data_IF_062545558512
#
_entry.id   IF_062545558512
#
_cell.length_a   1.000
_cell.length_b   1.000
_cell.length_c   1.000
_cell.angle_alpha   90.00
_cell.angle_beta   90.00
_cell.angle_gamma   90.00
#
_symmetry.space_group_name_H-M   'P 1'
#
loop_
_entity.id
_entity.type
_entity.pdbx_description
1 polymer ?
#
# COMPACT_ATOMS: atom_id res chain seq x y z
N UNK A 1 -19.23 29.84 0.84
CA UNK A 1 -17.83 29.98 0.04
C UNK A 1 -18.16 28.64 -0.82
N UNK A 2 -18.95 28.33 -1.53
CA UNK A 2 -18.66 26.99 -2.27
C UNK A 2 -17.34 26.31 -2.75
N UNK A 3 -16.32 28.00 -3.66
CA UNK A 3 -15.78 27.67 -3.89
C UNK A 3 -14.33 26.71 -3.13
N UNK A 4 -14.52 27.12 -2.37
CA UNK A 4 -13.32 26.57 -0.68
C UNK A 4 -13.82 25.42 -1.02
N UNK A 5 -15.07 25.12 -0.59
CA UNK A 5 -15.52 23.66 -0.06
C UNK A 5 -15.22 22.62 -1.79
N UNK A 6 -15.44 22.78 -2.96
CA UNK A 6 -14.91 22.35 -3.93
C UNK A 6 -13.16 22.43 -4.16
N UNK A 7 -12.51 23.24 -3.76
CA UNK A 7 -11.32 22.57 -3.49
C UNK A 7 -10.73 21.96 -2.50
N UNK A 8 -11.57 21.83 -1.71
CA UNK A 8 -10.99 21.35 -0.23
C UNK A 8 -11.63 19.84 -1.06
N UNK A 9 -12.77 19.30 -1.85
CA UNK A 9 -13.61 18.07 -1.77
C UNK A 9 -12.14 17.32 -3.08
N UNK A 10 -11.78 18.21 -4.24
CA UNK A 10 -11.00 18.20 -5.22
C UNK A 10 -9.30 17.45 -4.46
N UNK A 11 -8.73 18.22 -3.53
CA UNK A 11 -7.82 17.89 -2.69
C UNK A 11 -7.89 16.31 -1.75
N UNK A 12 -8.90 16.22 -1.11
CA UNK A 12 -9.40 14.95 -0.43
C UNK A 12 -9.75 13.74 -1.25
N UNK A 13 -10.13 14.14 -2.93
CA UNK A 13 -10.24 13.14 -3.86
C UNK A 13 -9.26 12.48 -4.18
N UNK A 14 -7.86 13.41 -4.79
CA UNK A 14 -7.04 13.54 -5.34
C UNK A 14 -5.92 12.04 -4.36
N UNK A 15 -6.20 12.80 -2.80
CA UNK A 15 -5.72 11.93 -1.67
C UNK A 15 -6.17 10.85 -1.25
N UNK A 16 -7.68 10.78 -1.94
CA UNK A 16 -8.40 8.91 -2.00
C UNK A 16 -7.93 7.87 -2.91
N UNK A 17 -7.94 8.88 -4.01
CA UNK A 17 -7.24 7.76 -5.30
C UNK A 17 -6.40 7.43 -5.12
N UNK A 18 -4.90 8.35 -4.92
CA UNK A 18 -3.49 7.68 -4.21
C UNK A 18 -3.70 6.84 -3.26
N UNK A 19 -4.26 6.64 -2.64
CA UNK A 19 -4.43 6.13 -1.32
C UNK A 19 -4.53 4.58 -2.13
N UNK A 20 -5.78 4.65 -2.72
CA UNK A 20 -6.58 3.61 -3.06
C UNK A 20 -5.62 2.88 -4.37
N UNK A 21 -4.66 3.78 -5.05
CA UNK A 21 -3.81 3.01 -6.02
C UNK A 21 -2.43 2.52 -5.08
N UNK A 22 -1.84 2.98 -4.22
CA UNK A 22 -1.23 2.48 -3.23
C UNK A 22 -1.68 1.17 -2.87
N UNK A 23 -3.12 0.82 -1.90
CA UNK A 23 -3.42 -0.49 -1.33
C UNK A 23 -3.81 -1.15 -2.56
N UNK A 24 -4.17 -1.00 -3.85
CA UNK A 24 -3.71 -2.12 -4.95
C UNK A 24 -2.72 -2.41 -5.47
N UNK A 25 -1.54 -1.74 -5.23
CA UNK A 25 -0.13 -2.16 -5.49
C UNK A 25 0.53 -2.92 -4.75
N UNK A 26 0.01 -2.67 -3.14
CA UNK A 26 0.44 -3.73 -2.17
C UNK A 26 -0.31 -4.79 -2.44
N UNK A 27 -1.82 -4.83 -2.64
CA UNK A 27 -2.21 -5.84 -3.21
C UNK A 27 -1.73 -7.15 -3.71
N UNK A 28 -1.26 -6.78 -5.20
CA UNK A 28 -0.49 -7.43 -6.07
C UNK A 28 0.94 -7.82 -6.14
N UNK A 29 1.29 -7.05 -5.15
CA UNK A 29 2.61 -7.24 -4.53
C UNK A 29 2.80 -8.03 -3.70
N UNK A 30 1.75 -8.22 -2.45
CA UNK A 30 2.10 -9.64 -1.57
C UNK A 30 1.21 -10.74 -2.39
N UNK A 31 0.36 -10.54 -3.20
CA UNK A 31 0.16 -11.55 -3.87
C UNK A 31 1.33 -12.33 -4.74
N UNK A 32 1.99 -11.76 -5.12
CA UNK A 32 3.36 -12.24 -6.21
C UNK A 32 3.99 -12.55 -4.57
N UNK A 33 4.51 -12.29 -4.08
CA UNK A 33 5.28 -12.74 -2.88
C UNK A 33 4.91 -14.19 -2.36
N UNK A 34 3.46 -14.32 -2.30
CA UNK A 34 2.87 -15.56 -1.91
C UNK A 34 3.34 -16.42 -2.87
N UNK A 35 3.04 -16.16 -4.31
CA UNK A 35 3.23 -17.44 -5.29
C UNK A 35 4.73 -17.85 -5.78
N UNK A 36 6.13 -16.86 -5.62
CA UNK A 36 7.17 -16.81 -5.43
C UNK A 36 8.21 -17.31 -3.99
N UNK A 37 7.06 -17.03 -3.12
CA UNK A 37 7.72 -18.48 -1.55
C UNK A 37 6.65 -19.94 -1.82
N UNK A 38 6.24 -19.86 -2.68
CA UNK A 38 5.32 -21.43 -3.46
C UNK A 38 6.22 -21.81 -4.56
N UNK A 39 7.05 -21.17 -5.06
CA UNK A 39 7.90 -21.57 -6.14
C UNK A 39 9.27 -21.57 -5.65
N UNK A 40 10.03 -20.90 -4.84
CA UNK A 40 10.68 -21.58 -4.09
C UNK A 40 10.68 -22.85 -3.27
N UNK A 41 9.66 -23.15 -2.37
CA UNK A 41 9.51 -23.96 -2.17
C UNK A 41 9.32 -25.40 -2.56
N UNK A 42 9.20 -25.45 -3.98
CA UNK A 42 8.52 -26.49 -4.71
C UNK A 42 9.85 -26.48 -5.53
N UNK A 43 11.06 -25.62 -5.50
CA UNK A 43 12.11 -25.84 -6.69
C UNK A 43 13.13 -26.17 -5.88
N UNK A 44 13.30 -26.93 -5.64
CA UNK A 44 14.68 -27.77 -4.95
C UNK A 44 16.31 -27.36 -5.37
N UNK A 45 16.17 -26.95 -6.75
CA UNK A 45 17.11 -26.07 -7.24
C UNK A 45 17.65 -24.83 -6.31
N UNK A 46 16.62 -24.24 -6.35
CA UNK A 46 16.31 -22.86 -6.00
C UNK A 46 17.18 -22.34 -4.21
N UNK A 47 17.92 -22.05 -3.72
CA UNK A 47 17.98 -21.40 -2.86
C UNK A 47 17.32 -21.07 -1.34
N UNK A 48 17.33 -22.25 -0.57
CA UNK A 48 15.87 -21.96 0.60
C UNK A 48 16.35 -20.59 1.04
N UNK A 49 17.02 -19.81 1.02
CA UNK A 49 17.31 -18.40 1.93
C UNK A 49 16.70 -17.67 0.97
N UNK A 50 16.06 -17.78 -0.24
CA UNK A 50 15.26 -16.60 -1.29
C UNK A 50 13.54 -16.72 -0.29
N UNK A 51 13.26 -17.58 0.45
CA UNK A 51 12.25 -17.79 1.12
C UNK A 51 12.19 -17.02 2.07
N UNK A 52 13.29 -17.00 3.07
CA UNK A 52 13.30 -16.11 4.02
C UNK A 52 13.07 -14.88 3.53
N UNK A 53 13.81 -14.32 2.30
CA UNK A 53 13.67 -12.93 1.79
C UNK A 53 12.53 -12.22 1.50
N UNK A 54 11.69 -13.00 0.49
CA UNK A 54 10.25 -13.33 0.44
C UNK A 54 9.39 -13.04 1.70
N UNK A 55 9.88 -13.77 2.47
CA UNK A 55 8.97 -13.47 3.68
C UNK A 55 9.24 -11.95 4.65
N UNK A 56 9.97 -11.70 4.73
CA UNK A 56 10.60 -10.65 5.02
C UNK A 56 9.89 -9.56 4.28
N UNK A 57 10.30 -9.89 3.44
CA UNK A 57 9.61 -8.13 2.57
C UNK A 57 8.00 -8.48 2.43
N UNK A 58 7.72 -9.36 2.42
CA UNK A 58 6.08 -9.75 2.96
C UNK A 58 5.47 -8.82 4.10
N UNK A 59 6.25 -9.37 5.10
CA UNK A 59 5.92 -8.83 6.64
C UNK A 59 6.06 -6.99 6.67
N UNK A 60 6.82 -6.46 5.47
CA UNK A 60 7.18 -5.01 6.04
C UNK A 60 5.99 -4.92 4.57
N UNK A 61 5.50 -5.10 3.69
CA UNK A 61 4.24 -4.74 3.28
C UNK A 61 2.86 -4.95 3.68
N UNK A 62 3.17 -6.07 4.76
CA UNK A 62 1.63 -5.79 5.48
C UNK A 62 1.91 -5.65 6.61
N UNK A 63 2.77 -4.98 7.36
CA UNK A 63 3.25 -3.82 8.46
C UNK A 63 2.22 -2.48 7.60
N UNK A 64 3.20 -1.92 6.34
CA UNK A 64 2.83 -0.85 5.63
C UNK A 64 1.15 -0.83 5.45
N UNK A 65 0.67 -2.05 5.11
CA UNK A 65 -0.93 -2.10 4.49
C UNK A 65 -1.54 -2.34 5.49
N UNK A 66 -1.44 -2.55 7.04
CA UNK A 66 -2.13 -2.07 8.60
C UNK A 66 -2.11 -0.73 8.55
N UNK A 67 -1.02 -0.38 8.43
CA UNK A 67 -0.47 1.37 8.38
C UNK A 67 -1.91 2.36 7.72
N UNK A 68 -1.73 1.73 6.28
CA UNK A 68 -2.61 2.45 5.34
C UNK A 68 -4.53 2.17 5.44
N UNK A 69 -4.35 1.01 5.88
CA UNK A 69 -6.22 0.25 5.46
C UNK A 69 -6.88 0.00 7.09
N UNK A 70 -5.87 0.24 8.51
CA UNK A 70 -5.83 -0.24 9.22
C UNK A 70 -6.18 -1.37 9.73
N UNK A 71 -5.29 -2.22 10.84
CA UNK A 71 -4.91 -3.77 11.63
C UNK A 71 -6.69 -3.54 11.49
N UNK A 72 -7.74 -5.01 11.05
CA UNK A 72 -8.87 -5.22 11.49
C UNK A 72 -8.96 -6.09 12.96
N UNK A 73 -7.54 -6.47 13.16
CA UNK A 73 -7.88 -7.53 14.08
C UNK A 73 -7.42 -6.69 15.52
N UNK A 74 -6.62 -5.50 15.53
CA UNK A 74 -6.20 -4.24 16.33
C UNK A 74 -7.91 -3.28 17.13
N UNK A 75 -8.42 -3.24 15.90
CA UNK A 75 -9.19 -2.35 16.19
C UNK A 75 -10.54 -3.17 16.71
N UNK A 76 -10.55 -4.35 16.63
CA UNK A 76 -11.57 -5.16 17.80
C UNK A 76 -11.33 -5.16 19.24
N UNK A 77 -10.19 -4.59 19.50
CA UNK A 77 -9.42 -4.77 21.14
C UNK A 77 -9.15 -3.34 21.78
N UNK A 78 -9.64 -2.15 21.45
CA UNK A 78 -8.69 -0.50 21.90
C UNK A 78 -10.24 -0.08 21.26
N UNK A 79 -10.74 0.81 22.03
CA UNK A 79 -11.59 2.00 22.07
C UNK A 79 -11.47 3.04 21.58
N UNK A 80 -9.64 3.27 21.67
CA UNK A 80 -8.96 4.25 21.08
C UNK A 80 -7.74 4.03 19.92
N UNK A 81 -8.27 3.21 19.60
CA UNK A 81 -6.85 2.86 18.31
C UNK A 81 -7.21 4.02 17.21
N UNK A 82 -5.47 4.71 17.18
CA UNK A 82 -5.40 5.83 15.98
C UNK A 82 -6.21 5.59 14.51
N UNK A 83 -7.18 6.55 14.16
CA UNK A 83 -7.41 6.16 13.10
C UNK A 83 -6.08 5.29 12.17
N UNK A 84 -6.60 4.84 10.82
CA UNK A 84 -5.52 4.58 9.87
C UNK A 84 -6.30 5.90 8.44
N UNK A 85 -4.80 5.82 7.79
CA UNK A 85 -4.85 7.00 6.66
C UNK A 85 -6.19 7.13 5.91
N UNK A 86 -6.24 5.04 5.31
CA UNK A 86 -7.77 5.29 5.03
C UNK A 86 -8.99 6.07 5.50
N UNK A 87 -9.35 5.65 6.88
CA UNK A 87 -10.31 5.98 7.62
C UNK A 87 -9.95 7.92 7.76
N UNK A 88 -9.23 8.28 8.25
CA UNK A 88 -8.97 10.02 8.28
C UNK A 88 -9.57 10.37 6.59
N UNK A 89 -9.04 9.88 5.42
CA UNK A 89 -9.73 10.44 4.46
C UNK A 89 -11.43 10.15 4.02
N UNK A 90 -11.77 9.04 4.43
CA UNK A 90 -13.57 8.63 4.63
C UNK A 90 -13.89 9.95 4.92
N UNK A 91 -13.64 10.14 6.44
CA UNK A 91 -13.90 11.10 7.64
C UNK A 91 -13.82 12.53 7.09
N UNK A 92 -12.96 12.32 6.66
CA UNK A 92 -12.50 13.98 5.77
C UNK A 92 -13.44 14.26 4.37
N UNK A 93 -13.68 13.43 3.55
CA UNK A 93 -14.81 13.21 2.79
C UNK A 93 -16.12 13.42 3.23
N UNK A 94 -16.45 12.66 4.00
CA UNK A 94 -18.12 12.07 4.50
C UNK A 94 -18.64 13.55 5.23
N UNK A 95 -17.32 14.34 5.99
CA UNK A 95 -17.86 15.88 6.79
C UNK A 95 -18.16 16.56 5.76
N UNK A 96 -17.72 16.63 4.68
CA UNK A 96 -17.56 18.03 3.80
C UNK A 96 -19.07 17.76 2.87
N UNK A 97 -19.58 16.66 2.28
CA UNK A 97 -20.70 16.05 1.83
C UNK A 97 -22.00 16.87 2.44
N UNK A 98 -22.04 17.00 3.52
CA UNK A 98 -23.40 17.33 4.60
C UNK A 98 -23.33 18.80 4.73
N UNK A 99 -21.95 19.70 4.42
CA UNK A 99 -21.83 20.98 5.15
C UNK A 99 -22.23 22.09 3.82
N UNK A 100 -22.94 23.62 4.44
CA UNK A 100 -23.26 24.34 3.30
C UNK A 100 -22.13 25.56 3.80
N UNK A 101 -21.23 25.08 4.67
CA UNK A 101 -20.18 26.58 5.30
C UNK A 101 -18.92 25.85 5.56
N UNK A 102 -18.60 25.73 4.19
CA UNK A 102 -17.13 25.24 4.07
C UNK A 102 -16.61 23.72 4.97
N UNK A 103 -15.56 23.53 4.72
CA UNK A 103 -14.57 22.64 5.44
C UNK A 103 -14.13 23.79 6.97
N UNK A 104 -14.55 22.24 8.03
CA UNK A 104 -14.46 23.14 9.08
C UNK A 104 -12.62 22.79 9.40
N UNK A 105 -12.58 23.41 10.61
CA UNK A 105 -10.90 23.46 11.12
C UNK A 105 -10.60 21.61 11.42
N UNK A 106 -11.27 21.28 11.99
CA UNK A 106 -11.26 19.76 12.62
C UNK A 106 -11.00 19.10 10.94
N UNK A 107 -12.06 19.18 9.93
CA UNK A 107 -11.64 18.67 8.76
C UNK A 107 -10.46 18.88 8.09
N UNK A 108 -10.27 19.90 7.86
CA UNK A 108 -9.15 20.24 7.26
C UNK A 108 -7.43 19.25 8.07
N UNK A 109 -7.94 19.79 9.38
CA UNK A 109 -6.68 18.87 10.59
C UNK A 109 -6.51 17.26 9.53
N UNK A 110 -7.37 16.78 9.88
CA UNK A 110 -7.96 14.85 9.73
C UNK A 110 -7.05 15.01 8.34
N UNK A 111 -7.37 15.65 7.31
CA UNK A 111 -6.78 15.52 6.30
C UNK A 111 -5.20 16.13 5.56
N UNK A 112 -4.79 17.12 6.75
CA UNK A 112 -3.19 17.32 6.85
C UNK A 112 -2.64 15.96 7.48
N UNK A 113 -2.93 15.79 8.35
CA UNK A 113 -2.79 14.43 8.98
C UNK A 113 -2.54 13.23 7.97
N UNK A 114 -3.88 12.79 7.46
CA UNK A 114 -3.62 11.74 6.60
C UNK A 114 -2.62 11.84 5.22
N UNK A 115 -2.86 13.12 4.81
CA UNK A 115 -1.59 13.48 3.76
C UNK A 115 -0.36 13.21 3.92
N UNK A 116 -0.07 13.89 5.13
CA UNK A 116 1.74 13.70 5.92
C UNK A 116 1.45 12.35 6.04
N UNK A 117 0.83 11.16 6.32
CA UNK A 117 1.03 10.19 6.88
C UNK A 117 0.94 9.02 5.64
N UNK A 118 0.83 9.60 4.42
CA UNK A 118 0.13 9.09 3.33
C UNK A 118 1.89 9.24 2.79
N UNK A 119 2.15 10.41 2.82
CA UNK A 119 3.84 10.79 1.97
C UNK A 119 5.08 9.96 2.62
N UNK A 120 4.85 9.52 3.52
CA UNK A 120 5.92 8.78 4.67
C UNK A 120 5.57 7.46 4.33
N UNK A 121 4.32 6.91 4.25
CA UNK A 121 3.57 5.60 3.84
C UNK A 121 4.07 5.09 2.29
N UNK A 122 3.68 6.23 1.06
CA UNK A 122 4.65 6.07 0.02
C UNK A 122 5.98 5.72 -0.24
N UNK A 123 6.38 6.58 0.55
CA UNK A 123 7.96 6.70 0.41
C UNK A 123 8.53 5.29 0.79
N UNK A 124 8.01 4.47 2.02
CA UNK A 124 8.04 3.31 2.52
C UNK A 124 7.82 2.24 1.41
N UNK A 125 7.07 2.24 0.73
CA UNK A 125 6.59 1.48 -0.44
C UNK A 125 7.27 1.77 -1.48
N UNK A 126 7.45 3.08 -2.08
CA UNK A 126 8.93 2.72 -3.06
C UNK A 126 9.81 2.47 -2.66
N UNK A 127 10.60 2.57 -1.81
CA UNK A 127 11.83 2.02 -0.85
C UNK A 127 12.20 0.62 -0.97
N UNK A 128 10.72 -0.06 -0.51
CA UNK A 128 10.73 -1.24 -0.29
C UNK A 128 10.51 -2.02 -1.97
N UNK A 129 10.01 -1.59 -3.26
CA UNK A 129 9.55 -1.81 -4.15
C UNK A 129 10.96 -2.05 -4.93
N UNK A 130 11.67 -1.08 -4.76
CA UNK A 130 12.81 -0.28 -5.90
C UNK A 130 13.94 -1.03 -5.01
N UNK A 131 14.01 -1.40 -3.92
CA UNK A 131 15.52 -2.00 -3.27
C UNK A 131 15.23 -3.48 -2.87
N UNK A 132 14.47 -3.96 -1.71
CA UNK A 132 14.75 -4.85 -1.58
C UNK A 132 13.63 -5.76 -2.86
N UNK A 133 12.93 -5.41 -3.01
CA UNK A 133 11.99 -5.91 -4.02
C UNK A 133 12.65 -7.04 -5.06
N UNK A 134 13.09 -5.53 -5.99
CA UNK A 134 13.62 -5.89 -6.41
C UNK A 134 14.74 -7.11 -6.99
N UNK A 135 15.95 -6.50 -5.78
CA UNK A 135 16.68 -7.61 -5.31
C UNK A 135 16.48 -9.01 -5.36
N UNK A 136 15.42 -9.17 -5.15
CA UNK A 136 14.59 -10.66 -4.31
C UNK A 136 14.23 -11.33 -6.10
N UNK A 137 13.54 -10.91 -6.67
CA UNK A 137 13.64 -10.82 -8.23
C UNK A 137 14.91 -11.21 -9.02
N UNK A 138 15.53 -10.15 -8.94
CA UNK A 138 16.78 -10.23 -10.12
C UNK A 138 17.56 -11.85 -9.34
N UNK A 139 17.55 -12.10 -7.87
CA UNK A 139 18.59 -13.19 -7.05
C UNK A 139 17.56 -13.93 -7.81
N UNK A 140 15.92 -14.55 -8.09
CA UNK A 140 15.26 -15.52 -8.99
C UNK A 140 15.63 -15.41 -10.26
N UNK A 141 15.64 -14.64 -10.69
CA UNK A 141 16.27 -15.01 -11.92
C UNK A 141 17.42 -15.54 -12.73
N UNK A 142 18.44 -15.27 -11.72
CA UNK A 142 19.67 -15.75 -12.02
C UNK A 142 19.77 -17.51 -11.60
N UNK A 143 19.07 -17.42 -9.99
CA UNK A 143 19.23 -18.41 -9.73
C UNK A 143 18.37 -19.58 -10.95
N UNK A 144 17.68 -19.15 -12.27
CA UNK A 144 17.01 -19.67 -13.00
C UNK A 144 15.39 -20.03 -12.59
N UNK A 145 14.28 -19.81 -11.65
CA UNK A 145 13.87 -19.97 -11.14
C UNK A 145 12.58 -20.12 -12.13
N UNK A 146 11.52 -21.16 -11.95
CA UNK A 146 10.82 -20.98 -13.15
C UNK A 146 9.92 -19.71 -13.04
N UNK A 147 9.16 -19.26 -14.15
CA UNK A 147 8.24 -18.04 -14.25
C UNK A 147 7.13 -18.23 -13.28
N UNK A 148 7.33 -17.03 -12.62
CA UNK A 148 5.91 -16.65 -11.35
C UNK A 148 5.31 -15.98 -12.06
N UNK A 149 4.10 -15.78 -12.38
CA UNK A 149 2.88 -14.84 -13.07
C UNK A 149 3.15 -14.04 -12.06
N UNK A 150 3.35 -12.99 -12.57
CA UNK A 150 3.69 -11.11 -12.22
C UNK A 150 4.98 -10.48 -12.86
N UNK A 151 5.89 -11.25 -13.13
CA UNK A 151 6.65 -10.67 -14.06
C UNK A 151 6.23 -10.56 -15.39
N UNK A 152 6.21 -8.87 -15.94
CA UNK A 152 5.89 -9.20 -17.43
C UNK A 152 6.46 -10.08 -18.63
N UNK A 153 5.97 -10.68 -18.88
CA UNK A 153 6.17 -11.08 -20.24
C UNK A 153 7.44 -10.68 -20.88
N UNK A 154 8.23 -11.26 -20.91
CA UNK A 154 9.64 -10.81 -22.04
C UNK A 154 9.23 -10.73 -23.38
N UNK A 155 9.44 -9.79 -23.78
CA UNK A 155 8.68 -9.11 -25.05
C UNK A 155 9.67 -10.72 -26.42
N UNK A 156 7.96 -10.83 -26.75
CA UNK A 156 7.80 -10.90 -28.34
C UNK A 156 8.62 -10.39 -29.04
N UNK A 157 9.05 -9.70 -29.39
CA UNK A 157 9.55 -9.26 -30.66
C UNK A 157 9.04 -10.17 -31.66
N UNK A 158 7.74 -10.18 -32.46
CA UNK A 158 7.49 -11.18 -33.30
C UNK A 158 6.88 -10.22 -34.83
#
# INVERSE_FOLDING_TARGET
DRAATLAFQMEVGALQKDVVGATTRLTDVLAHLAAIKDVVRRTRTLDQSLYGDAREIERRFLDLRDELTGDETRTRRSQMAPLSITERVQNALGGTLNQTHGPTATLRREYEIARDQYAVARETLDTILDGPYQDLLDALEDAGAPWTSGRGRPGRDD
#
